data_IF_762903510537
#
_entry.id   IF_762903510537
#
_cell.length_a   1.000
_cell.length_b   1.000
_cell.length_c   1.000
_cell.angle_alpha   90.00
_cell.angle_beta   90.00
_cell.angle_gamma   90.00
#
_symmetry.space_group_name_H-M   'P 1'
#
loop_
_entity.id
_entity.type
_entity.pdbx_description
1 polymer ?
#
# COMPACT_ATOMS: atom_id res chain seq x y z
N UNK A 1 -6.65 15.19 1.03
CA UNK A 1 -5.38 15.92 0.42
C UNK A 1 -6.08 16.14 -1.52
N UNK A 2 -6.60 17.10 -1.35
CA UNK A 2 -7.46 18.00 -2.85
C UNK A 2 -6.10 18.18 -2.89
N UNK A 3 -5.15 17.79 -4.16
CA UNK A 3 -3.57 18.50 -4.27
C UNK A 3 -3.51 19.19 -5.80
N UNK A 4 -4.74 19.99 -6.04
CA UNK A 4 -5.21 20.42 -7.22
C UNK A 4 -3.69 21.46 -7.82
N UNK A 5 -3.44 21.85 -6.83
CA UNK A 5 -1.84 22.52 -7.36
C UNK A 5 -0.87 22.20 -7.49
N UNK A 6 -0.90 20.68 -7.35
CA UNK A 6 0.43 19.78 -7.47
C UNK A 6 -0.10 19.62 -8.87
N UNK A 7 -1.36 18.95 -9.35
CA UNK A 7 -1.77 18.63 -10.94
C UNK A 7 -1.42 20.18 -11.75
N UNK A 8 -1.59 21.21 -11.22
CA UNK A 8 -1.41 22.39 -11.99
C UNK A 8 0.06 22.76 -12.62
N UNK A 9 1.02 22.24 -11.16
CA UNK A 9 2.25 22.27 -11.30
C UNK A 9 3.27 21.41 -12.93
N UNK A 10 2.49 20.22 -12.15
CA UNK A 10 2.89 19.04 -13.30
C UNK A 10 2.60 19.30 -14.39
N UNK A 11 1.14 19.55 -14.47
CA UNK A 11 0.44 20.04 -16.05
C UNK A 11 1.05 21.00 -16.59
N UNK A 12 1.93 21.84 -16.13
CA UNK A 12 2.56 23.05 -16.22
C UNK A 12 4.07 22.78 -16.80
N UNK A 13 4.60 21.78 -16.17
CA UNK A 13 6.38 21.05 -16.44
C UNK A 13 5.71 20.17 -17.88
N UNK A 14 5.01 19.78 -18.05
CA UNK A 14 4.13 18.11 -19.06
C UNK A 14 4.61 19.43 -20.28
N UNK A 15 3.74 20.33 -20.19
CA UNK A 15 3.77 21.15 -21.50
C UNK A 15 5.23 21.58 -22.24
N UNK A 16 6.10 21.88 -21.20
CA UNK A 16 7.25 21.88 -21.70
C UNK A 16 8.27 20.69 -21.45
N UNK A 17 8.00 19.70 -22.11
CA UNK A 17 8.78 18.49 -22.40
C UNK A 17 10.34 18.58 -22.05
N UNK A 18 11.14 19.39 -22.98
CA UNK A 18 12.34 19.81 -23.28
C UNK A 18 13.10 20.35 -22.65
N UNK A 19 11.88 21.43 -21.62
CA UNK A 19 12.40 22.51 -20.82
C UNK A 19 12.79 22.22 -19.40
N UNK A 20 13.95 22.92 -18.93
CA UNK A 20 14.35 22.73 -17.31
C UNK A 20 14.14 23.90 -16.66
N UNK A 21 12.74 23.96 -16.19
CA UNK A 21 12.32 25.17 -15.49
C UNK A 21 12.47 25.34 -14.00
N UNK A 22 12.79 26.57 -13.63
CA UNK A 22 13.08 27.58 -12.47
C UNK A 22 11.81 27.33 -11.57
N UNK A 23 11.87 27.05 -10.18
CA UNK A 23 11.23 26.88 -9.01
C UNK A 23 10.07 28.71 -9.19
N UNK A 24 10.87 29.64 -9.14
CA UNK A 24 10.48 31.55 -9.64
C UNK A 24 9.61 31.34 -10.48
N UNK A 25 9.93 31.03 -11.67
CA UNK A 25 9.51 30.84 -13.04
C UNK A 25 8.38 29.87 -13.14
N UNK A 26 8.31 29.32 -12.83
CA UNK A 26 7.02 27.68 -12.53
C UNK A 26 6.01 28.62 -11.18
N UNK A 27 6.52 29.05 -10.67
CA UNK A 27 5.81 29.98 -9.34
C UNK A 27 5.21 30.92 -9.93
N UNK A 28 5.42 32.32 -11.36
CA UNK A 28 5.02 33.01 -12.12
C UNK A 28 4.00 32.30 -13.07
N UNK A 29 4.18 31.44 -13.66
CA UNK A 29 3.31 30.98 -14.36
C UNK A 29 2.14 29.79 -14.29
N UNK A 30 1.70 29.09 -12.94
CA UNK A 30 1.18 28.98 -12.41
C UNK A 30 0.33 29.72 -10.94
N UNK A 31 0.72 30.62 -10.98
CA UNK A 31 0.30 31.61 -10.22
C UNK A 31 -0.19 30.74 -8.30
N UNK A 32 1.24 30.38 -7.86
CA UNK A 32 1.30 29.60 -7.11
C UNK A 32 2.34 30.15 -6.04
N UNK A 33 2.31 31.04 -4.62
CA UNK A 33 3.07 31.30 -3.80
C UNK A 33 4.53 30.31 -4.08
N UNK A 34 5.52 31.55 -4.29
CA UNK A 34 7.00 30.56 -4.19
C UNK A 34 6.91 29.21 -3.27
N UNK A 35 6.92 29.86 -1.55
CA UNK A 35 7.04 28.91 -0.69
C UNK A 35 6.29 27.59 -0.85
N UNK A 36 5.22 27.72 -1.59
CA UNK A 36 4.45 26.48 -1.42
C UNK A 36 4.29 25.47 -2.91
N UNK A 37 4.80 26.38 -3.87
CA UNK A 37 5.66 25.82 -5.10
C UNK A 37 6.79 24.80 -5.12
N UNK A 38 7.59 24.94 -3.80
CA UNK A 38 8.37 24.45 -3.17
C UNK A 38 8.40 23.29 -2.63
N UNK A 39 7.64 23.06 -2.16
CA UNK A 39 6.61 22.61 -1.01
C UNK A 39 6.39 21.35 -1.92
N UNK A 40 5.03 21.57 -3.10
CA UNK A 40 4.65 21.04 -3.82
C UNK A 40 5.78 19.84 -5.06
N UNK A 41 6.45 20.31 -5.35
CA UNK A 41 8.28 20.31 -6.24
C UNK A 41 8.62 18.70 -5.54
N UNK A 42 9.03 19.32 -4.43
CA UNK A 42 9.46 18.65 -3.30
C UNK A 42 8.66 17.20 -3.36
N UNK A 43 7.29 16.91 -3.20
CA UNK A 43 6.32 15.95 -2.87
C UNK A 43 6.53 15.45 -4.28
N UNK A 44 6.41 15.97 -5.46
CA UNK A 44 6.25 15.45 -6.47
C UNK A 44 7.54 14.62 -6.79
N UNK A 45 9.04 15.51 -6.43
CA UNK A 45 9.69 14.69 -6.69
C UNK A 45 10.19 13.39 -5.56
N UNK A 46 9.51 13.17 -4.51
CA UNK A 46 9.62 12.46 -3.28
C UNK A 46 8.86 11.14 -4.48
N UNK A 47 7.43 11.14 -4.80
CA UNK A 47 7.01 10.31 -5.36
C UNK A 47 7.97 9.72 -6.93
N UNK A 48 8.45 10.39 -7.56
CA UNK A 48 8.96 10.44 -8.46
C UNK A 48 8.67 11.08 -10.12
N UNK A 49 7.42 11.62 -9.79
CA UNK A 49 6.64 12.11 -10.70
C UNK A 49 7.55 13.40 -11.74
N UNK A 50 8.34 14.21 -11.31
CA UNK A 50 9.21 14.96 -11.70
C UNK A 50 10.64 14.35 -11.47
N UNK A 51 11.69 15.16 -12.35
CA UNK A 51 13.01 14.92 -12.87
C UNK A 51 13.65 16.64 -12.25
N UNK A 52 14.58 16.72 -10.93
CA UNK A 52 15.40 17.51 -10.53
C UNK A 52 16.86 17.68 -10.98
N UNK A 53 17.10 18.81 -11.59
CA UNK A 53 18.26 18.70 -12.50
C UNK A 53 19.38 19.96 -11.70
N UNK A 54 20.03 19.73 -10.83
CA UNK A 54 21.33 20.33 -10.69
C UNK A 54 21.66 21.00 -11.42
N UNK A 55 22.47 22.53 -12.02
CA UNK A 55 22.57 23.18 -12.92
C UNK A 55 23.18 23.85 -12.67
N UNK A 56 24.87 24.46 -13.17
CA UNK A 56 25.79 25.27 -12.58
C UNK A 56 25.46 26.56 -13.64
N UNK A 57 24.77 27.14 -12.90
CA UNK A 57 24.48 28.87 -13.59
C UNK A 57 25.68 29.72 -13.31
N UNK A 58 26.40 29.68 -14.12
CA UNK A 58 27.34 30.38 -14.05
C UNK A 58 27.43 31.88 -14.10
N UNK A 59 26.64 32.79 -13.03
CA UNK A 59 26.26 33.77 -12.30
C UNK A 59 27.14 34.84 -12.78
N UNK A 60 27.13 35.59 -14.00
CA UNK A 60 28.15 36.95 -14.09
C UNK A 60 28.55 37.34 -12.97
N UNK A 61 29.45 37.68 -12.29
CA UNK A 61 30.00 38.67 -11.31
C UNK A 61 30.22 38.59 -10.27
N UNK A 62 30.15 36.94 -9.57
CA UNK A 62 30.74 37.15 -8.15
C UNK A 62 31.38 35.46 -8.20
N UNK A 63 32.52 35.54 -7.23
CA UNK A 63 32.88 34.29 -7.21
C UNK A 63 32.73 32.88 -6.24
N UNK A 64 31.15 32.89 -6.74
CA UNK A 64 30.72 31.63 -5.90
C UNK A 64 29.63 31.10 -6.75
N UNK A 65 29.89 29.52 -6.89
CA UNK A 65 29.19 28.85 -8.08
C UNK A 65 27.76 28.32 -7.18
N UNK A 66 26.40 29.47 -7.71
CA UNK A 66 25.33 29.29 -7.10
C UNK A 66 24.30 27.81 -7.80
N UNK A 67 24.60 26.42 -7.02
CA UNK A 67 23.55 25.28 -7.31
C UNK A 67 22.55 25.99 -7.59
N UNK A 68 22.16 25.70 -9.04
CA UNK A 68 20.82 25.91 -9.08
C UNK A 68 19.81 24.82 -9.40
N UNK A 69 18.34 24.76 -8.78
CA UNK A 69 17.49 23.63 -8.80
C UNK A 69 16.72 24.03 -10.21
N UNK A 70 16.54 23.02 -10.76
CA UNK A 70 15.55 23.36 -12.46
C UNK A 70 14.96 21.81 -12.12
N UNK A 71 13.58 21.78 -12.76
CA UNK A 71 12.64 21.10 -13.17
C UNK A 71 12.01 20.65 -14.05
N UNK A 72 11.99 19.46 -14.54
CA UNK A 72 11.17 18.97 -15.96
C UNK A 72 10.98 17.96 -15.47
N UNK A 73 9.81 17.46 -16.08
CA UNK A 73 8.81 15.91 -16.65
C UNK A 73 8.32 15.90 -18.08
N UNK A 74 8.32 14.30 -18.06
CA UNK A 74 7.80 14.44 -19.62
C UNK A 74 6.43 13.30 -19.22
N UNK A 75 5.79 13.00 -20.42
CA UNK A 75 4.54 12.37 -20.03
C UNK A 75 5.32 10.98 -19.90
N UNK A 76 6.47 10.27 -20.58
CA UNK A 76 6.67 9.30 -20.68
C UNK A 76 7.31 8.61 -19.39
N UNK A 77 7.44 9.08 -18.87
CA UNK A 77 8.46 9.37 -17.42
C UNK A 77 7.41 8.83 -16.27
N UNK A 78 6.84 9.97 -16.57
CA UNK A 78 5.17 10.10 -15.26
C UNK A 78 4.69 9.15 -15.43
N UNK A 79 4.17 8.52 -17.12
CA UNK A 79 3.26 7.29 -17.22
C UNK A 79 4.10 6.08 -16.91
N UNK A 80 5.31 5.96 -16.97
CA UNK A 80 5.91 4.59 -16.73
C UNK A 80 5.93 4.65 -14.70
N UNK A 81 6.00 6.00 -14.26
CA UNK A 81 6.07 5.89 -12.71
C UNK A 81 4.26 5.42 -12.22
N UNK A 82 3.49 5.94 -13.00
CA UNK A 82 2.09 5.66 -12.72
C UNK A 82 1.92 4.30 -12.60
N UNK A 83 2.45 3.38 -13.89
CA UNK A 83 2.24 1.99 -14.32
C UNK A 83 2.93 1.57 -12.82
N UNK A 84 3.76 1.79 -12.77
CA UNK A 84 4.77 1.30 -11.34
C UNK A 84 3.87 1.32 -10.12
N UNK A 85 3.44 2.11 -10.21
CA UNK A 85 2.68 2.47 -8.41
C UNK A 85 1.51 1.52 -8.74
N UNK A 86 0.31 1.89 -9.90
CA UNK A 86 -0.59 0.88 -10.27
C UNK A 86 -0.26 -0.89 -10.01
N UNK A 87 0.82 -1.28 -10.49
CA UNK A 87 1.21 -2.69 -10.61
C UNK A 87 1.95 -2.94 -8.74
N UNK A 88 2.03 -2.04 -8.26
CA UNK A 88 2.40 -2.41 -6.92
C UNK A 88 1.53 -2.46 -5.86
N UNK A 89 0.23 -2.19 -6.27
CA UNK A 89 -0.99 -1.42 -5.46
C UNK A 89 -1.73 -2.93 -6.12
N UNK A 90 -1.38 -3.26 -6.81
CA UNK A 90 -2.76 -4.43 -7.55
C UNK A 90 -1.81 -5.74 -6.72
N UNK A 91 -0.51 -5.81 -6.83
CA UNK A 91 0.30 -6.78 -6.02
C UNK A 91 -0.10 -7.11 -4.60
N UNK A 92 -0.07 -5.31 -3.92
CA UNK A 92 -0.32 -5.39 -2.51
C UNK A 92 -1.56 -6.09 -2.26
N UNK A 93 -2.74 -5.62 -3.22
CA UNK A 93 -4.22 -5.82 -2.89
C UNK A 93 -4.30 -7.66 -3.16
N UNK A 94 -3.69 -8.74 -3.92
CA UNK A 94 -3.74 -9.36 -4.17
C UNK A 94 -2.98 -10.17 -3.39
N UNK A 95 -2.12 -9.79 -2.53
CA UNK A 95 -1.20 -10.42 -1.81
C UNK A 95 -2.47 -10.57 -0.32
N UNK A 96 -2.81 -9.31 0.25
CA UNK A 96 -3.91 -9.49 1.16
C UNK A 96 -5.32 -10.49 1.32
N UNK A 97 -5.71 -9.86 -0.40
CA UNK A 97 -7.08 -11.27 -0.54
C UNK A 97 -6.43 -12.52 -0.19
N UNK A 98 -5.39 -12.90 -0.53
CA UNK A 98 -4.65 -14.30 -0.74
C UNK A 98 -4.60 -14.99 0.64
N UNK A 99 -4.16 -13.73 1.56
CA UNK A 99 -3.95 -13.78 3.43
C UNK A 99 -5.45 -13.88 3.43
N UNK A 100 -6.57 -12.97 3.79
CA UNK A 100 -7.71 -13.21 3.97
C UNK A 100 -8.63 -14.19 3.48
N UNK A 101 -8.09 -15.10 2.59
CA UNK A 101 -9.13 -16.07 1.72
C UNK A 101 -8.00 -17.79 2.71
N UNK A 102 -6.92 -17.66 2.70
CA UNK A 102 -6.26 -18.81 3.60
C UNK A 102 -6.64 -18.73 5.40
N UNK A 103 -6.96 -17.27 5.87
CA UNK A 103 -8.13 -17.39 7.41
C UNK A 103 -9.34 -17.70 7.69
N UNK A 104 -9.93 -17.82 6.23
CA UNK A 104 -11.39 -17.90 5.66
C UNK A 104 -11.32 -19.40 5.68
N UNK A 105 -10.24 -20.21 5.20
CA UNK A 105 -10.34 -21.57 5.13
C UNK A 105 -10.01 -21.98 6.27
N UNK A 106 -9.17 -21.36 7.48
CA UNK A 106 -8.79 -22.38 8.18
C UNK A 106 -9.79 -21.97 9.29
N UNK A 107 -10.65 -21.06 9.50
CA UNK A 107 -11.57 -20.93 10.07
C UNK A 107 -13.13 -22.09 9.86
N UNK A 108 -13.22 -21.71 8.46
CA UNK A 108 -14.28 -22.82 8.24
C UNK A 108 -13.72 -24.23 8.45
N UNK A 109 -12.44 -25.11 8.47
CA UNK A 109 -11.64 -26.02 8.58
C UNK A 109 -11.76 -26.33 10.20
N UNK A 110 -11.99 -24.97 11.09
CA UNK A 110 -11.77 -25.47 12.58
C UNK A 110 -13.29 -25.61 12.93
N UNK A 111 -14.43 -24.78 12.06
CA UNK A 111 -16.02 -25.09 12.12
C UNK A 111 -16.50 -26.10 12.05
N UNK A 112 -16.15 -26.40 11.24
CA UNK A 112 -16.28 -28.22 10.19
C UNK A 112 -15.86 -29.14 11.51
N UNK A 113 -14.78 -29.19 12.01
CA UNK A 113 -13.98 -29.73 13.03
C UNK A 113 -15.14 -29.67 14.68
N UNK A 114 -15.71 -28.95 14.66
CA UNK A 114 -16.45 -28.40 16.19
C UNK A 114 -18.22 -28.73 15.84
N UNK A 115 -18.57 -29.14 14.76
CA UNK A 115 -19.40 -29.61 13.80
C UNK A 115 -19.49 -31.21 14.46
N UNK A 116 -18.54 -32.31 13.99
CA UNK A 116 -18.29 -33.09 13.94
C UNK A 116 -18.70 -33.41 15.60
N UNK A 117 -17.65 -32.97 16.82
CA UNK A 117 -17.82 -33.18 17.96
C UNK A 117 -19.06 -32.98 18.73
N UNK A 118 -19.80 -32.25 17.90
CA UNK A 118 -21.36 -32.23 18.59
C UNK A 118 -21.94 -33.62 17.71
N UNK A 119 -22.06 -33.98 16.74
CA UNK A 119 -22.93 -35.46 16.33
C UNK A 119 -22.55 -36.43 17.20
N UNK A 120 -23.49 -36.10 18.23
CA UNK A 120 -22.97 -38.07 18.54
C UNK A 120 -23.60 -38.84 18.05
N UNK A 121 -23.05 -38.97 17.19
CA UNK A 121 -23.02 -40.55 16.32
C UNK A 121 -21.94 -41.33 16.28
N UNK A 122 -22.16 -42.79 17.15
CA UNK A 122 -21.43 -43.68 17.32
C UNK A 122 -21.37 -44.43 15.67
N UNK A 123 -20.43 -44.13 14.66
CA UNK A 123 -20.42 -45.37 13.88
C UNK A 123 -19.14 -45.69 14.33
N UNK A 124 -19.99 -46.97 15.59
CA UNK A 124 -19.01 -48.17 15.42
C UNK A 124 -18.50 -48.86 14.19
N UNK A 125 -17.61 -48.79 13.90
CA UNK A 125 -16.89 -50.03 12.95
C UNK A 125 -17.31 -49.83 11.51
N UNK A 126 -16.50 -48.93 10.60
CA UNK A 126 -16.30 -49.17 9.13
C UNK A 126 -14.66 -48.48 8.93
N UNK A 127 -13.54 -49.29 8.77
CA UNK A 127 -12.30 -49.12 8.76
C UNK A 127 -11.23 -48.52 10.00
N UNK A 128 -10.59 -49.85 10.42
CA UNK A 128 -9.58 -50.36 11.36
C UNK A 128 -8.36 -50.24 10.02
N UNK A 129 -7.48 -49.80 10.39
CA UNK A 129 -5.55 -49.56 9.58
C UNK A 129 -5.78 -49.15 8.23
N UNK A 130 -4.68 -48.09 8.72
CA UNK A 130 -3.28 -47.58 9.03
C UNK A 130 -3.07 -46.40 9.65
N UNK A 131 -2.63 -46.95 10.60
CA UNK A 131 -1.59 -45.89 11.81
C UNK A 131 -1.06 -44.57 10.82
N UNK A 132 -1.61 -43.26 11.30
CA UNK A 132 -0.61 -42.12 11.91
C UNK A 132 -0.49 -41.90 13.19
N UNK A 133 0.31 -42.34 14.43
CA UNK A 133 0.36 -41.94 15.77
C UNK A 133 0.46 -40.60 15.77
N UNK A 134 -0.93 -39.64 17.10
CA UNK A 134 -0.93 -38.95 17.78
C UNK A 134 -1.06 -38.84 18.74
N UNK A 135 0.45 -39.64 19.69
CA UNK A 135 0.02 -39.63 21.24
C UNK A 135 0.94 -38.80 21.69
N UNK A 136 0.23 -37.69 22.57
CA UNK A 136 0.88 -37.05 23.99
C UNK A 136 1.50 -36.07 23.16
N UNK A 137 1.25 -34.62 23.78
CA UNK A 137 1.42 -34.33 25.06
C UNK A 137 0.19 -33.46 25.61
N UNK A 138 -0.47 -34.29 26.58
CA UNK A 138 -0.98 -33.63 27.75
C UNK A 138 -0.05 -33.36 28.67
N UNK A 139 0.34 -31.49 28.99
CA UNK A 139 1.18 -31.17 30.18
C UNK A 139 0.19 -30.25 30.85
N UNK A 140 -0.39 -30.70 32.05
CA UNK A 140 -0.56 -29.62 33.32
C UNK A 140 -0.16 -27.94 33.32
N UNK A 141 -1.20 -27.64 34.13
CA UNK A 141 -1.12 -25.95 34.97
C UNK A 141 -0.31 -26.72 35.69
N UNK A 142 1.11 -25.84 35.92
CA UNK A 142 1.58 -24.97 37.15
C UNK A 142 1.92 -23.00 36.72
N UNK A 143 1.51 -22.94 37.83
CA UNK A 143 2.04 -21.22 38.30
C UNK A 143 3.25 -20.77 38.11
N UNK A 144 3.74 -19.68 37.44
CA UNK A 144 5.19 -18.92 37.47
C UNK A 144 5.00 -17.48 36.53
N UNK A 145 4.89 -16.81 37.25
CA UNK A 145 5.54 -15.34 36.62
C UNK A 145 4.76 -14.73 36.29
N UNK A 146 4.20 -13.55 36.79
CA UNK A 146 3.23 -12.27 36.83
C UNK A 146 3.99 -11.35 36.59
N UNK A 147 4.35 -11.01 35.43
CA UNK A 147 5.23 -9.96 34.49
C UNK A 147 4.13 -9.27 33.96
N UNK A 148 4.07 -8.05 34.04
CA UNK A 148 2.19 -7.22 33.83
C UNK A 148 3.13 -6.34 32.45
N UNK A 149 2.82 -6.18 31.29
CA UNK A 149 3.16 -5.39 30.76
C UNK A 149 1.80 -4.69 29.63
N UNK A 150 0.38 -4.39 30.46
CA UNK A 150 -0.42 -4.35 29.94
C UNK A 150 -1.33 -2.94 29.91
N UNK A 151 -0.39 -2.04 30.55
CA UNK A 151 -1.01 -0.95 30.46
C UNK A 151 0.13 0.34 30.08
N UNK A 152 0.41 0.20 28.75
CA UNK A 152 0.27 1.03 27.44
C UNK A 152 -0.23 1.57 26.56
N UNK A 153 -1.31 0.61 25.82
CA UNK A 153 -2.37 0.99 25.25
C UNK A 153 -3.88 1.16 26.31
N UNK A 154 -4.24 2.19 26.41
CA UNK A 154 -5.79 2.23 26.52
C UNK A 154 -6.68 1.36 25.89
N UNK A 155 -7.46 0.49 26.66
CA UNK A 155 -8.57 0.06 26.05
C UNK A 155 -9.23 -0.10 24.21
N UNK A 156 -8.44 0.20 23.95
CA UNK A 156 -9.03 -0.55 22.43
C UNK A 156 -9.77 -1.91 22.66
N UNK A 157 -10.92 -2.10 22.68
CA UNK A 157 -11.50 -3.24 22.85
C UNK A 157 -11.52 -3.74 21.43
N UNK A 158 -10.84 -4.85 21.44
CA UNK A 158 -9.87 -5.77 20.19
C UNK A 158 -11.84 -5.95 19.84
N UNK A 159 -12.10 -5.64 18.75
CA UNK A 159 -13.07 -6.19 17.83
C UNK A 159 -12.55 -7.11 17.28
N UNK A 160 -13.25 -8.66 17.64
CA UNK A 160 -12.75 -9.95 17.36
C UNK A 160 -13.03 -9.96 15.88
N UNK A 161 -12.66 -9.94 15.18
CA UNK A 161 -12.66 -10.26 13.48
C UNK A 161 -13.55 -11.12 13.14
N UNK A 162 -14.92 -11.57 12.63
CA UNK A 162 -15.62 -12.31 11.94
C UNK A 162 -15.19 -13.31 11.01
N UNK A 163 -15.88 -14.30 10.69
CA UNK A 163 -15.67 -14.56 9.64
C UNK A 163 -16.78 -13.93 8.09
N UNK A 164 -17.67 -13.43 8.98
CA UNK A 164 -18.07 -12.88 8.02
C UNK A 164 -17.49 -11.37 7.66
N UNK A 165 -16.89 -11.05 8.49
CA UNK A 165 -15.94 -9.53 8.15
C UNK A 165 -14.92 -9.89 7.47
N UNK A 166 -14.18 -11.32 7.22
CA UNK A 166 -13.38 -11.25 6.32
C UNK A 166 -13.70 -11.71 4.82
N UNK A 167 -14.98 -12.54 5.00
CA UNK A 167 -15.69 -13.03 3.71
C UNK A 167 -15.90 -11.36 2.63
N UNK A 168 -16.49 -10.59 3.49
CA UNK A 168 -16.54 -9.02 3.06
C UNK A 168 -15.73 -8.54 2.72
N UNK A 169 -14.57 -8.42 3.59
CA UNK A 169 -12.94 -7.84 2.93
C UNK A 169 -12.05 -8.48 1.70
N UNK A 170 -12.97 -9.83 1.97
CA UNK A 170 -12.33 -10.68 0.67
C UNK A 170 -12.88 -9.80 -1.02
N UNK A 171 -14.00 -9.73 -0.46
CA UNK A 171 -15.17 -8.87 -1.84
C UNK A 171 -14.46 -7.61 -1.69
N UNK A 172 -14.46 -6.72 -1.28
CA UNK A 172 -13.67 -5.56 -1.18
C UNK A 172 -12.29 -5.14 -1.89
N UNK A 173 -11.66 -6.38 -1.55
CA UNK A 173 -10.41 -6.85 -2.20
C UNK A 173 -10.46 -6.87 -4.28
N UNK A 174 -11.67 -7.49 -3.84
CA UNK A 174 -12.08 -8.42 -5.59
C UNK A 174 -12.20 -7.26 -6.11
N UNK A 175 -13.00 -6.53 -6.06
CA UNK A 175 -13.81 -5.23 -6.68
C UNK A 175 -12.97 -4.04 -6.88
N UNK A 176 -11.68 -3.97 -5.60
CA UNK A 176 -10.43 -3.23 -5.76
C UNK A 176 -9.63 -3.27 -7.16
N UNK A 177 -9.68 -4.90 -7.10
CA UNK A 177 -8.10 -5.45 -8.59
C UNK A 177 -9.50 -5.26 -9.30
N UNK A 178 -10.78 -4.88 -10.03
CA UNK A 178 -11.38 -5.50 -10.69
C UNK A 178 -11.52 -3.60 -11.58
N UNK A 179 -11.44 -2.61 -10.69
CA UNK A 179 -11.12 -1.35 -10.97
C UNK A 179 -10.02 -1.19 -11.36
N UNK A 180 -8.17 -1.21 -10.56
CA UNK A 180 -7.40 -1.28 -10.51
C UNK A 180 -6.81 -1.41 -12.17
N UNK A 181 -7.40 -2.94 -12.52
CA UNK A 181 -7.09 -3.38 -14.18
C UNK A 181 -7.75 -2.15 -14.91
N UNK A 182 -8.96 -1.71 -14.99
CA UNK A 182 -9.70 -0.79 -15.88
C UNK A 182 -8.21 0.05 -16.01
N UNK A 183 -8.03 1.09 -14.72
CA UNK A 183 -6.59 1.43 -14.78
C UNK A 183 -5.56 1.41 -15.51
N UNK A 184 -4.81 0.02 -14.61
CA UNK A 184 -3.67 -0.20 -15.77
C UNK A 184 -4.03 -0.39 -17.36
N UNK A 185 -5.19 -0.58 -17.81
CA UNK A 185 -5.31 -0.72 -19.35
C UNK A 185 -5.29 0.68 -19.92
N UNK A 186 -5.76 1.28 -19.08
CA UNK A 186 -5.58 3.07 -19.90
C UNK A 186 -4.43 3.28 -19.60
N UNK A 187 -3.39 3.17 -18.58
CA UNK A 187 -2.33 3.46 -18.51
C UNK A 187 -1.30 2.64 -19.79
N UNK A 188 -1.47 1.34 -20.53
CA UNK A 188 -0.77 0.69 -20.66
C UNK A 188 -1.55 0.44 -22.57
N UNK A 189 -2.82 1.56 -22.76
CA UNK A 189 -3.42 1.44 -24.25
C UNK A 189 -2.21 3.01 -24.78
#
# INVERSE_FOLDING_TARGET
MNDIESLRIWNFLISFPDEKLNDELISENVLIPLSDVRKKLYNLLYYGFIKCHECNTTCNNKNYFKHCLFFSTNYNYSFNKIKEYLFTIAKNIFIRKFYENNEINTLHNKSTICVYDNTGIDYDNFFTKDNINCSIFNENNTNGGNINYNNLFGNMEKHTITLTDREYAVDYLEISLIHLDKLIFIFNS
#
